data_IF_691731732220
#
_entry.id   IF_691731732220
#
_cell.length_a   1.000
_cell.length_b   1.000
_cell.length_c   1.000
_cell.angle_alpha   90.00
_cell.angle_beta   90.00
_cell.angle_gamma   90.00
#
_symmetry.space_group_name_H-M   'P 1'
#
loop_
_entity.id
_entity.type
_entity.pdbx_description
1 polymer ?
#
# COMPACT_ATOMS: atom_id res chain seq x y z
N UNK A 1 10.54 -16.85 8.80
CA UNK A 1 10.04 -15.11 9.20
C UNK A 1 9.20 -14.37 7.85
N UNK A 2 8.24 -14.68 8.41
CA UNK A 2 7.03 -14.07 8.09
C UNK A 2 7.18 -12.37 7.26
N UNK A 3 6.78 -12.12 5.91
CA UNK A 3 6.80 -10.98 5.89
C UNK A 3 5.47 -9.89 5.85
N UNK A 4 5.47 -8.68 5.76
CA UNK A 4 4.51 -7.81 6.29
C UNK A 4 3.21 -7.33 4.93
N UNK A 5 2.20 -6.53 5.29
CA UNK A 5 1.15 -6.61 4.16
C UNK A 5 1.79 -5.67 2.23
N UNK A 6 3.22 -5.51 2.69
CA UNK A 6 4.19 -5.22 1.90
C UNK A 6 4.57 -6.01 0.92
N UNK A 7 5.31 -6.46 1.57
CA UNK A 7 5.88 -8.20 1.03
C UNK A 7 4.75 -9.04 0.34
N UNK A 8 3.88 -9.16 0.91
CA UNK A 8 2.30 -10.18 0.69
C UNK A 8 2.21 -9.55 -0.68
N UNK A 9 1.64 -7.96 -1.04
CA UNK A 9 1.21 -7.24 -1.50
C UNK A 9 2.09 -7.06 -2.78
N UNK A 10 3.28 -7.02 -2.85
CA UNK A 10 4.11 -6.95 -3.86
C UNK A 10 4.34 -8.46 -4.81
N UNK A 11 4.69 -8.99 -3.73
CA UNK A 11 4.94 -11.05 -4.26
C UNK A 11 3.71 -11.24 -5.28
N UNK A 12 2.20 -10.84 -4.79
CA UNK A 12 0.88 -11.18 -5.13
C UNK A 12 1.10 -10.95 -6.55
N UNK A 13 1.05 -9.30 -6.62
CA UNK A 13 1.24 -8.66 -7.43
C UNK A 13 2.21 -9.36 -8.99
N UNK A 14 3.39 -9.43 -8.78
CA UNK A 14 4.59 -10.13 -9.34
C UNK A 14 4.08 -11.76 -9.59
N UNK A 15 3.37 -12.68 -8.44
CA UNK A 15 2.46 -14.09 -9.53
C UNK A 15 1.58 -13.84 -10.66
N UNK A 16 0.82 -12.89 -10.29
CA UNK A 16 -0.40 -12.48 -11.15
C UNK A 16 0.35 -11.85 -12.38
N UNK A 17 0.96 -11.01 -12.05
CA UNK A 17 2.07 -10.71 -13.67
C UNK A 17 2.39 -11.73 -14.60
N UNK A 18 3.44 -12.56 -13.94
CA UNK A 18 4.29 -13.70 -14.77
C UNK A 18 3.12 -14.54 -14.93
N UNK A 19 1.70 -14.61 -14.18
CA UNK A 19 0.71 -15.31 -14.85
C UNK A 19 -0.25 -14.73 -16.26
N UNK A 20 0.51 -13.41 -16.77
CA UNK A 20 -0.73 -12.79 -17.52
C UNK A 20 -1.89 -12.21 -16.72
N UNK A 21 -1.95 -12.26 -15.91
CA UNK A 21 -3.20 -11.15 -15.10
C UNK A 21 -2.62 -10.28 -14.77
N UNK A 22 -3.42 -8.79 -15.38
CA UNK A 22 -2.91 -7.50 -14.72
C UNK A 22 -3.45 -7.42 -13.42
N UNK A 23 -2.18 -7.17 -12.92
CA UNK A 23 -2.72 -6.51 -11.06
C UNK A 23 -1.52 -5.37 -11.04
N UNK A 24 -2.20 -3.81 -10.15
CA UNK A 24 -1.86 -3.73 -9.54
C UNK A 24 -1.98 -3.40 -7.99
N UNK A 25 -0.73 -2.47 -7.28
CA UNK A 25 -0.68 -2.46 -5.93
C UNK A 25 -0.76 -1.30 -5.28
N UNK A 26 -1.93 -1.44 -4.90
CA UNK A 26 -2.46 0.03 -3.95
C UNK A 26 -1.53 -0.05 -2.16
N UNK A 27 -1.65 1.31 -1.94
CA UNK A 27 -1.04 1.08 -0.65
C UNK A 27 -1.77 2.77 0.15
N UNK A 28 -2.16 2.56 1.30
CA UNK A 28 -2.97 3.59 1.97
C UNK A 28 -2.49 2.93 3.75
N UNK A 29 -3.92 3.52 4.13
CA UNK A 29 -4.09 2.68 6.16
C UNK A 29 -5.06 1.50 5.77
N UNK A 30 -5.14 1.05 6.71
CA UNK A 30 -6.39 0.20 7.45
C UNK A 30 -6.55 1.04 8.37
N UNK A 31 -7.90 1.22 8.94
CA UNK A 31 -8.51 1.90 10.27
C UNK A 31 -9.19 0.72 10.86
N UNK A 32 -8.50 0.25 12.19
CA UNK A 32 -9.43 -0.17 13.18
C UNK A 32 -10.05 -0.14 13.66
N UNK A 33 -10.98 -1.07 14.53
CA UNK A 33 -11.82 -0.96 15.50
C UNK A 33 -12.39 0.48 16.53
N UNK A 34 -11.02 0.81 16.73
CA UNK A 34 -10.88 2.28 18.03
C UNK A 34 -10.27 2.81 16.38
N UNK A 35 -10.39 3.14 15.66
CA UNK A 35 -10.31 4.21 14.63
C UNK A 35 -8.30 4.25 14.69
N UNK A 36 -7.71 3.32 15.28
CA UNK A 36 -6.51 3.24 15.13
C UNK A 36 -6.21 3.15 13.94
N UNK A 37 -4.56 3.98 13.05
CA UNK A 37 -4.32 3.45 11.98
C UNK A 37 -3.11 2.94 11.78
N UNK A 38 -3.07 1.84 10.40
CA UNK A 38 -1.77 1.27 9.94
C UNK A 38 -1.79 1.58 8.98
N UNK A 39 -0.31 1.48 8.31
CA UNK A 39 0.23 1.37 7.20
C UNK A 39 -0.54 -0.13 6.32
N UNK A 40 -0.84 0.03 5.28
CA UNK A 40 -1.45 -1.44 4.42
C UNK A 40 -1.13 -1.18 3.30
N UNK A 41 -1.41 -2.23 2.28
CA UNK A 41 -0.79 -2.81 1.07
C UNK A 41 -1.94 -3.37 0.51
N UNK A 42 -2.62 -3.48 -0.67
CA UNK A 42 -3.46 -4.59 -0.78
C UNK A 42 -3.06 -4.45 -2.64
N UNK A 43 -4.12 -5.34 -3.28
CA UNK A 43 -3.73 -5.42 -5.04
C UNK A 43 -5.38 -4.93 -5.24
N UNK A 44 -5.15 -4.79 -6.75
CA UNK A 44 -6.18 -5.03 -7.92
C UNK A 44 -6.08 -5.90 -8.49
N UNK A 45 -6.39 -7.18 -9.29
CA UNK A 45 -6.39 -7.84 -10.12
C UNK A 45 -7.61 -7.18 -11.65
N UNK A 46 -7.46 -7.29 -12.85
CA UNK A 46 -8.39 -7.37 -13.61
C UNK A 46 -8.38 -8.40 -13.91
N UNK A 47 -9.92 -9.05 -14.11
CA UNK A 47 -10.51 -9.79 -14.64
C UNK A 47 -11.71 -9.60 -16.03
N UNK A 48 -11.33 -9.92 -16.97
CA UNK A 48 -11.96 -10.19 -18.36
C UNK A 48 -13.31 -10.04 -17.93
N UNK A 49 -14.66 -9.22 -18.42
CA UNK A 49 -15.76 -8.90 -17.76
C UNK A 49 -15.98 -8.78 -16.92
N UNK A 50 -15.74 -8.87 -16.13
CA UNK A 50 -15.92 -8.14 -14.70
C UNK A 50 -14.89 -6.72 -14.01
N UNK A 51 -14.05 -5.91 -14.38
CA UNK A 51 -13.31 -4.82 -14.30
C UNK A 51 -11.97 -5.17 -13.41
N UNK A 52 -11.51 -4.50 -12.32
CA UNK A 52 -10.83 -4.40 -11.46
C UNK A 52 -11.66 -5.05 -9.94
N UNK A 53 -10.66 -6.25 -9.92
CA UNK A 53 -11.57 -6.86 -8.07
C UNK A 53 -10.13 -6.63 -7.36
N UNK A 54 -10.67 -6.18 -6.12
CA UNK A 54 -10.02 -5.76 -5.10
C UNK A 54 -9.27 -7.40 -4.40
N UNK A 55 -8.51 -7.65 -3.96
CA UNK A 55 -7.54 -8.85 -3.36
C UNK A 55 -6.73 -7.73 -2.11
N UNK A 56 -6.82 -8.30 -0.43
CA UNK A 56 -5.82 -8.20 0.42
C UNK A 56 -5.26 -9.65 0.81
N UNK A 57 -4.68 -9.67 -0.05
CA UNK A 57 -3.67 -11.39 0.50
C UNK A 57 -2.96 -11.54 1.57
N UNK A 58 -2.76 -10.00 2.23
CA UNK A 58 -2.47 -10.24 3.31
C UNK A 58 -3.58 -10.66 4.65
N UNK A 59 -4.62 -9.78 4.64
CA UNK A 59 -6.11 -10.12 5.59
C UNK A 59 -6.31 -11.56 4.80
N UNK A 60 -6.96 -11.79 3.56
CA UNK A 60 -6.88 -13.30 3.56
C UNK A 60 -6.10 -14.21 3.85
N UNK A 61 -4.82 -14.62 4.02
CA UNK A 61 -4.00 -15.34 5.15
C UNK A 61 -4.19 -15.53 6.01
N UNK A 62 -4.70 -14.49 6.65
CA UNK A 62 -5.20 -14.28 8.35
C UNK A 62 -3.82 -14.21 9.07
N UNK A 63 -3.04 -13.15 8.38
CA UNK A 63 -1.73 -12.39 9.14
C UNK A 63 -2.39 -11.46 10.15
N UNK A 64 -1.56 -11.78 11.41
CA UNK A 64 -1.61 -10.17 12.63
C UNK A 64 -3.19 -9.63 12.75
N UNK A 65 -3.83 -9.36 11.80
CA UNK A 65 -4.96 -8.40 12.04
C UNK A 65 -5.88 -8.60 12.98
N UNK A 66 -5.76 -9.91 13.59
CA UNK A 66 -6.91 -10.35 14.59
C UNK A 66 -7.34 -9.45 15.15
N UNK A 67 -6.57 -8.46 16.05
CA UNK A 67 -6.86 -7.47 16.45
C UNK A 67 -8.12 -6.51 16.01
N UNK A 68 -7.84 -6.34 14.64
CA UNK A 68 -8.48 -5.05 13.95
C UNK A 68 -9.91 -5.68 12.83
N UNK A 69 -10.63 -6.81 12.70
CA UNK A 69 -11.10 -7.45 12.31
C UNK A 69 -11.80 -8.39 13.31
N UNK A 70 -13.29 -8.24 13.07
CA UNK A 70 -14.05 -9.40 14.18
C UNK A 70 -13.56 -10.52 13.70
N UNK A 71 -13.50 -11.83 14.03
CA UNK A 71 -13.00 -12.87 14.43
C UNK A 71 -14.29 -13.89 13.56
N UNK A 72 -15.52 -13.16 13.37
CA UNK A 72 -16.53 -13.78 12.37
C UNK A 72 -16.26 -13.58 11.09
N UNK A 73 -15.46 -12.98 10.83
CA UNK A 73 -15.18 -12.57 9.08
C UNK A 73 -14.87 -13.01 8.05
N UNK A 74 -14.49 -14.01 7.39
CA UNK A 74 -14.52 -15.05 6.32
C UNK A 74 -13.59 -14.10 5.78
N UNK A 75 -12.37 -14.41 6.35
CA UNK A 75 -11.14 -14.02 5.71
C UNK A 75 -11.16 -14.24 3.85
N UNK A 76 -11.69 -15.04 3.35
CA UNK A 76 -11.72 -15.25 1.93
C UNK A 76 -12.64 -14.49 1.36
N UNK A 77 -13.05 -13.63 1.79
CA UNK A 77 -14.24 -12.00 1.84
C UNK A 77 -13.16 -11.20 0.91
N UNK A 78 -12.03 -11.43 1.65
CA UNK A 78 -10.99 -9.81 0.82
C UNK A 78 -10.48 -10.56 -0.28
N UNK A 79 -10.79 -12.08 -0.83
CA UNK A 79 -10.15 -12.50 -2.28
C UNK A 79 -11.51 -11.87 -2.92
N UNK A 80 -11.57 -10.69 -3.42
CA UNK A 80 -12.34 -10.00 -4.65
C UNK A 80 -13.67 -8.98 -3.71
N UNK A 81 -12.92 -8.72 -2.73
CA UNK A 81 -14.01 -7.72 -1.77
C UNK A 81 -12.97 -6.85 -1.02
N UNK A 82 -13.61 -5.74 -0.50
CA UNK A 82 -12.85 -4.60 0.14
C UNK A 82 -14.27 -4.45 1.30
N UNK A 83 -13.66 -4.35 2.41
CA UNK A 83 -14.11 -3.09 3.29
C UNK A 83 -14.25 -1.60 3.36
N UNK A 84 -15.21 -0.96 4.03
CA UNK A 84 -15.14 0.12 4.83
C UNK A 84 -13.80 0.83 5.06
N UNK A 85 -12.68 -0.23 5.88
CA UNK A 85 -11.47 0.23 6.29
C UNK A 85 -10.52 0.53 5.82
N UNK A 86 -10.45 -0.03 4.39
CA UNK A 86 -9.39 0.32 3.68
C UNK A 86 -9.62 1.70 3.03
N UNK A 87 -8.29 3.04 3.14
CA UNK A 87 -8.51 3.79 2.68
C UNK A 87 -7.15 3.82 1.75
N UNK A 88 -7.39 4.25 0.25
CA UNK A 88 -6.23 3.78 -0.92
C UNK A 88 -5.42 6.00 -0.99
N UNK A 89 -4.07 5.77 -0.90
CA UNK A 89 -3.71 6.94 -1.10
C UNK A 89 -3.24 6.89 -2.31
N UNK A 90 -2.53 5.74 -2.53
CA UNK A 90 -1.48 5.90 -4.04
C UNK A 90 -1.94 4.07 -4.93
N UNK A 91 -2.33 4.03 -6.27
CA UNK A 91 -2.61 2.94 -7.12
C UNK A 91 -1.56 2.87 -7.62
N UNK A 92 -0.66 1.84 -7.80
CA UNK A 92 0.37 1.33 -8.84
C UNK A 92 1.55 1.99 -8.66
N UNK A 93 2.45 1.84 -8.97
CA UNK A 93 4.17 2.34 -8.97
C UNK A 93 4.14 3.61 -10.03
N UNK A 94 4.84 4.67 -9.61
CA UNK A 94 5.09 5.58 -10.10
C UNK A 94 6.19 5.42 -10.92
N UNK A 95 6.32 6.32 -12.24
CA UNK A 95 7.41 5.64 -13.09
C UNK A 95 8.75 6.92 -12.36
N UNK A 96 9.78 5.81 -12.40
CA UNK A 96 10.96 6.59 -11.94
C UNK A 96 11.73 7.39 -13.43
N UNK A 97 12.07 8.85 -12.53
CA UNK A 97 12.47 9.74 -13.79
C UNK A 97 13.52 9.57 -13.91
N UNK A 98 14.64 9.83 -15.11
CA UNK A 98 16.04 9.93 -15.19
C UNK A 98 16.68 10.87 -14.07
N UNK A 99 17.85 10.45 -13.87
CA UNK A 99 18.57 11.58 -12.75
C UNK A 99 18.90 12.58 -13.09
N UNK A 100 19.02 14.11 -12.71
CA UNK A 100 19.42 15.11 -13.44
C UNK A 100 21.11 14.97 -12.17
N UNK A 101 22.29 15.04 -13.63
CA UNK A 101 23.31 15.46 -12.67
C UNK A 101 24.07 15.75 -11.95
N UNK A 102 23.78 17.08 -11.08
CA UNK A 102 24.36 18.16 -10.49
C UNK A 102 23.13 18.42 -8.83
N UNK A 103 22.22 17.32 -9.06
CA UNK A 103 21.10 17.29 -7.94
C UNK A 103 21.56 15.68 -7.02
N UNK A 104 21.37 15.97 -5.54
CA UNK A 104 21.19 14.95 -4.74
C UNK A 104 19.98 14.43 -4.61
N UNK A 105 19.80 12.89 -5.05
CA UNK A 105 18.53 12.25 -4.64
C UNK A 105 18.22 11.56 -3.06
N UNK A 106 17.10 12.03 -2.53
CA UNK A 106 17.11 11.49 -1.40
C UNK A 106 15.71 10.63 -1.73
N UNK A 107 16.00 9.65 -1.22
CA UNK A 107 14.67 8.33 -1.46
C UNK A 107 14.29 8.16 -0.04
N UNK A 108 13.11 8.52 0.17
CA UNK A 108 12.42 8.15 1.09
C UNK A 108 12.18 6.74 1.54
N UNK A 109 12.23 5.99 2.99
CA UNK A 109 11.56 4.84 3.00
C UNK A 109 10.47 4.81 2.80
N UNK A 110 9.54 3.28 2.41
CA UNK A 110 8.51 3.28 2.25
C UNK A 110 7.70 3.47 3.60
N UNK A 111 6.62 3.83 2.88
CA UNK A 111 5.19 4.48 3.80
C UNK A 111 3.66 3.82 3.08
N UNK A 112 2.66 4.07 3.32
CA UNK A 112 1.38 4.23 3.42
C UNK A 112 1.40 4.65 1.86
N UNK A 113 2.64 5.01 1.07
CA UNK A 113 2.35 5.59 -0.61
C UNK A 113 3.45 4.69 -1.06
N UNK A 114 2.91 4.30 -2.30
CA UNK A 114 4.24 3.15 -3.12
C UNK A 114 4.93 4.45 -3.91
N UNK A 115 4.81 5.60 -3.99
CA UNK A 115 5.46 6.31 -4.56
C UNK A 115 6.75 6.66 -4.16
N UNK A 116 7.82 6.90 -4.95
CA UNK A 116 8.62 7.59 -4.41
C UNK A 116 9.28 8.58 -4.66
N UNK A 117 9.27 9.49 -3.60
CA UNK A 117 9.94 10.65 -3.66
C UNK A 117 10.90 11.00 -3.90
N UNK A 118 10.91 12.23 -4.70
CA UNK A 118 12.26 12.59 -5.28
C UNK A 118 11.75 13.76 -4.87
N UNK A 119 13.44 14.03 -4.27
CA UNK A 119 14.06 15.53 -4.00
C UNK A 119 15.21 16.25 -4.51
N UNK A 120 15.64 17.36 -5.43
CA UNK A 120 16.58 17.66 -5.88
C UNK A 120 16.63 18.95 -4.79
N UNK A 121 17.88 18.92 -4.21
CA UNK A 121 18.54 19.57 -3.42
C UNK A 121 20.36 20.59 -3.77
N UNK A 122 20.32 21.45 -4.13
CA UNK A 122 21.50 22.05 -4.37
C UNK A 122 22.23 21.79 -3.75
N UNK A 123 23.48 22.33 -4.25
CA UNK A 123 24.97 21.89 -3.30
C UNK A 123 25.30 23.04 -2.07
N UNK A 124 24.17 23.79 -2.18
CA UNK A 124 24.77 24.65 -0.90
C UNK A 124 23.35 24.41 0.05
N UNK A 125 22.66 23.27 0.02
CA UNK A 125 21.51 23.12 0.70
C UNK A 125 22.35 22.47 2.41
N UNK A 126 22.82 22.95 3.32
CA UNK A 126 23.26 22.72 4.52
C UNK A 126 22.80 21.86 5.26
N UNK A 127 20.89 21.74 5.09
CA UNK A 127 20.19 21.24 5.94
C UNK A 127 19.31 20.23 4.98
N UNK A 128 18.83 18.84 5.16
CA UNK A 128 17.62 18.46 4.65
C UNK A 128 16.77 17.83 6.09
N UNK A 129 15.38 17.93 6.24
CA UNK A 129 14.89 17.15 7.02
C UNK A 129 13.17 16.65 6.52
N UNK A 130 12.61 15.86 6.88
CA UNK A 130 11.35 15.31 6.36
C UNK A 130 11.14 14.73 7.31
N UNK A 131 9.58 14.79 7.37
CA UNK A 131 8.62 14.77 8.81
C UNK A 131 7.91 13.78 8.02
N UNK A 132 7.37 12.66 8.33
CA UNK A 132 5.92 12.09 8.32
C UNK A 132 5.27 11.30 9.18
N UNK A 133 4.33 11.58 9.19
CA UNK A 133 2.83 11.28 10.46
C UNK A 133 2.08 10.30 9.81
N UNK A 134 1.58 9.26 10.75
CA UNK A 134 0.25 8.82 10.31
C UNK A 134 -0.84 9.77 10.33
N UNK A 135 -1.45 9.60 9.34
CA UNK A 135 -3.32 9.51 8.98
C UNK A 135 -3.81 9.02 10.64
N UNK A 136 -4.52 10.81 10.75
CA UNK A 136 -5.23 10.27 12.59
C UNK A 136 -7.00 10.27 12.15
N UNK A 137 -7.85 9.71 12.35
CA UNK A 137 -8.95 9.53 12.36
C UNK A 137 -9.52 10.36 13.09
N UNK A 138 -9.99 11.48 12.85
CA UNK A 138 -11.34 12.09 13.39
C UNK A 138 -12.80 11.55 13.69
N UNK A 139 -13.13 10.95 12.98
CA UNK A 139 -14.47 10.15 13.15
C UNK A 139 -14.72 9.78 11.87
N UNK A 140 -15.85 9.00 11.70
CA UNK A 140 -16.85 8.84 10.71
C UNK A 140 -18.30 9.29 10.71
N UNK A 141 -19.08 9.96 9.52
CA UNK A 141 -20.12 10.60 9.43
C UNK A 141 -21.13 10.49 8.75
#
# INVERSE_FOLDING_TARGET
KFGDAYDFAVMYCAIMRSLGIPCVTNSGILIGKNMETRSHWWNEIYINGLGWIPVDVSLGAGLEYEKWLDDSEDKMFYFGNMDNHHICFSRGWNQLKPFSKDNKIVQHPRSFALQSIWEEASEDTAKYSSYWSVPVVKGVY
#
